data_IF_277115227104
#
_entry.id   IF_277115227104
#
_cell.length_a   1.000
_cell.length_b   1.000
_cell.length_c   1.000
_cell.angle_alpha   90.00
_cell.angle_beta   90.00
_cell.angle_gamma   90.00
#
_symmetry.space_group_name_H-M   'P 1'
#
loop_
_entity.id
_entity.type
_entity.pdbx_description
1 polymer ?
#
# COMPACT_ATOMS: atom_id res chain seq x y z
N UNK A 1 13.22 1.67 30.02
CA UNK A 1 14.03 2.68 28.92
C UNK A 1 13.47 3.48 27.63
N UNK A 2 12.64 4.26 27.24
CA UNK A 2 12.07 4.87 26.45
C UNK A 2 13.21 5.24 25.47
N UNK A 3 13.40 4.76 24.19
CA UNK A 3 14.21 5.23 23.27
C UNK A 3 13.56 6.28 22.85
N UNK A 4 14.44 7.85 23.24
CA UNK A 4 14.38 9.31 22.79
C UNK A 4 14.54 8.59 21.66
N UNK A 5 13.32 8.66 20.47
CA UNK A 5 13.75 9.25 19.04
C UNK A 5 13.73 10.72 19.09
N UNK A 6 14.40 11.09 18.16
CA UNK A 6 15.08 12.70 17.80
C UNK A 6 13.92 12.60 17.09
N UNK A 7 13.04 13.51 17.16
CA UNK A 7 12.09 14.25 16.39
C UNK A 7 11.85 14.83 14.92
N UNK A 8 13.40 15.11 14.90
CA UNK A 8 14.37 15.35 13.44
C UNK A 8 14.09 13.75 12.41
N UNK A 9 14.69 13.53 13.37
CA UNK A 9 14.95 11.60 12.69
C UNK A 9 13.33 10.95 12.34
N UNK A 10 12.59 10.95 12.83
CA UNK A 10 11.39 10.60 12.63
C UNK A 10 10.59 11.25 11.96
N UNK A 11 10.58 12.63 11.12
CA UNK A 11 10.27 12.98 10.45
C UNK A 11 10.22 12.71 9.21
N UNK A 12 11.92 12.70 9.29
CA UNK A 12 12.39 12.54 7.84
C UNK A 12 12.21 10.96 7.78
N UNK A 13 12.12 9.70 8.29
CA UNK A 13 11.64 8.59 8.11
C UNK A 13 10.18 8.54 7.94
N UNK A 14 9.42 9.67 8.11
CA UNK A 14 8.33 9.20 7.63
C UNK A 14 8.07 10.13 5.90
N UNK A 15 8.91 11.03 5.89
CA UNK A 15 8.93 11.53 4.55
C UNK A 15 9.79 11.07 3.56
N UNK A 16 10.59 9.74 3.75
CA UNK A 16 10.82 8.91 2.86
C UNK A 16 9.93 7.48 2.70
N UNK A 17 9.61 7.40 3.59
CA UNK A 17 7.88 6.66 3.72
C UNK A 17 7.34 6.60 2.71
N UNK A 18 7.37 7.82 3.06
CA UNK A 18 5.80 8.42 1.96
C UNK A 18 6.08 8.64 1.14
N UNK A 19 6.89 8.72 0.42
CA UNK A 19 8.06 9.03 -1.16
C UNK A 19 7.58 7.60 -1.70
N UNK A 20 7.65 6.64 -0.58
CA UNK A 20 7.99 5.36 -1.29
C UNK A 20 7.25 4.58 -1.48
N UNK A 21 6.27 4.56 -0.72
CA UNK A 21 4.80 3.68 -0.90
C UNK A 21 4.36 4.58 -1.68
N UNK A 22 4.01 5.84 -1.86
CA UNK A 22 3.38 6.79 -2.53
C UNK A 22 3.36 6.26 -4.28
N UNK A 23 4.68 6.56 -4.61
CA UNK A 23 5.46 6.43 -5.67
C UNK A 23 5.29 4.74 -6.57
N UNK A 24 5.84 3.75 -5.33
CA UNK A 24 5.61 2.37 -5.90
C UNK A 24 3.98 2.06 -5.97
N UNK A 25 3.10 2.39 -4.95
CA UNK A 25 1.84 2.09 -5.15
C UNK A 25 1.35 3.38 -6.42
N UNK A 26 1.57 4.58 -6.85
CA UNK A 26 0.72 5.22 -7.87
C UNK A 26 1.24 3.74 -9.18
N UNK A 27 2.79 3.61 -9.68
CA UNK A 27 2.77 2.10 -10.61
C UNK A 27 2.33 0.99 -10.40
N UNK A 28 2.20 0.97 -9.20
CA UNK A 28 1.22 -0.49 -9.21
C UNK A 28 -0.60 -0.25 -9.32
N UNK A 29 -0.88 0.81 -8.95
CA UNK A 29 -2.05 1.28 -9.30
C UNK A 29 -2.50 1.58 -10.81
N UNK A 30 -1.00 1.93 -11.51
CA UNK A 30 -1.78 2.71 -12.96
C UNK A 30 -1.40 1.06 -14.02
N UNK A 31 -0.39 -0.05 -13.49
CA UNK A 31 -0.38 -0.93 -13.74
C UNK A 31 -1.02 -1.82 -13.70
N UNK A 32 -1.87 -2.16 -12.18
CA UNK A 32 -3.03 -2.21 -12.67
C UNK A 32 -4.61 -1.86 -12.94
N UNK A 33 -4.51 -0.87 -13.48
CA UNK A 33 -5.41 0.29 -14.27
C UNK A 33 -4.89 -0.48 -15.45
N UNK A 34 -3.92 -0.23 -16.44
CA UNK A 34 -3.37 -0.23 -17.71
C UNK A 34 -3.39 -2.15 -17.96
N UNK A 35 -3.53 -3.14 -16.96
CA UNK A 35 -3.21 -4.28 -17.38
C UNK A 35 -2.23 -5.03 -17.69
N UNK A 36 -1.23 -4.35 -17.49
CA UNK A 36 0.55 -4.18 -17.91
C UNK A 36 0.89 -4.90 -16.65
N UNK A 37 2.85 -5.68 -16.98
CA UNK A 37 3.46 -6.18 -15.61
C UNK A 37 2.41 -7.37 -15.29
N UNK A 38 1.61 -8.18 -15.74
CA UNK A 38 1.02 -9.61 -15.61
C UNK A 38 0.13 -9.40 -14.63
N UNK A 39 -0.62 -8.24 -14.46
CA UNK A 39 -1.43 -7.88 -13.41
C UNK A 39 -3.05 -8.44 -14.07
N UNK A 40 -3.20 -8.62 -15.28
CA UNK A 40 -4.38 -9.31 -15.96
C UNK A 40 -4.23 -11.03 -15.81
N UNK A 41 -3.58 -11.59 -15.88
CA UNK A 41 -2.93 -13.51 -15.60
C UNK A 41 -3.55 -13.08 -14.06
N UNK A 42 -2.57 -12.33 -13.34
CA UNK A 42 -2.92 -13.06 -11.46
C UNK A 42 -4.73 -12.21 -11.35
N UNK A 43 -5.15 -11.25 -11.71
CA UNK A 43 -6.75 -11.00 -11.28
C UNK A 43 -7.14 -12.64 -12.06
N UNK A 44 -6.84 -13.08 -13.57
CA UNK A 44 -7.60 -13.97 -13.95
C UNK A 44 -7.48 -15.63 -13.05
N UNK A 45 -6.57 -15.44 -12.49
CA UNK A 45 -6.09 -16.68 -12.11
C UNK A 45 -6.58 -16.95 -10.20
N UNK A 46 -7.33 -15.54 -9.75
CA UNK A 46 -8.02 -15.41 -8.76
C UNK A 46 -9.55 -15.97 -9.09
N UNK A 47 -9.75 -15.75 -10.31
CA UNK A 47 -11.32 -16.36 -10.80
C UNK A 47 -12.54 -15.67 -10.62
N UNK A 48 -12.19 -14.16 -10.22
CA UNK A 48 -13.37 -13.42 -9.89
C UNK A 48 -13.63 -11.93 -10.94
N UNK A 49 -12.99 -12.31 -11.94
CA UNK A 49 -12.67 -11.40 -13.36
C UNK A 49 -11.91 -10.41 -13.03
N UNK A 50 -11.90 -9.53 -14.03
CA UNK A 50 -11.12 -8.12 -14.12
C UNK A 50 -11.38 -6.80 -13.64
N UNK A 51 -13.32 -7.13 -13.12
CA UNK A 51 -14.00 -5.94 -12.12
C UNK A 51 -13.06 -5.57 -11.07
N UNK A 52 -12.00 -6.57 -10.39
CA UNK A 52 -11.62 -6.51 -9.21
C UNK A 52 -9.89 -5.83 -9.17
N UNK A 53 -9.89 -6.04 -10.80
CA UNK A 53 -8.46 -5.27 -11.06
C UNK A 53 -8.67 -4.06 -11.22
N UNK A 54 -9.60 -3.37 -11.84
CA UNK A 54 -10.29 -1.98 -12.04
C UNK A 54 -10.33 -1.42 -10.19
N UNK A 55 -10.81 -2.12 -9.53
CA UNK A 55 -11.47 -1.58 -8.63
C UNK A 55 -10.09 -1.47 -7.68
N UNK A 56 -9.30 -2.56 -7.27
CA UNK A 56 -7.74 -2.52 -6.82
C UNK A 56 -7.12 -1.30 -7.24
N UNK A 57 -6.49 -1.34 -8.26
CA UNK A 57 -5.70 -0.38 -9.15
C UNK A 57 -6.64 0.88 -8.73
N UNK A 58 -7.85 1.23 -9.13
CA UNK A 58 -8.29 2.77 -8.25
C UNK A 58 -7.49 3.09 -6.64
N UNK A 59 -8.78 2.18 -6.18
CA UNK A 59 -7.81 1.88 -4.90
C UNK A 59 -6.21 2.43 -4.57
N UNK A 60 -5.45 1.51 -4.92
CA UNK A 60 -3.91 1.67 -4.62
C UNK A 60 -3.61 2.96 -5.66
N UNK A 61 -4.67 3.65 -6.87
CA UNK A 61 -4.18 4.79 -7.39
C UNK A 61 -4.49 6.56 -6.30
N UNK A 62 -5.72 6.07 -5.80
CA UNK A 62 -6.13 6.95 -4.97
C UNK A 62 -5.74 7.02 -3.73
N UNK A 63 -5.02 5.77 -3.08
CA UNK A 63 -4.30 5.88 -2.21
C UNK A 63 -3.21 6.80 -2.09
N UNK A 64 -2.02 5.95 -2.90
CA UNK A 64 -1.09 6.73 -3.48
C UNK A 64 -0.98 8.12 -3.65
N UNK A 65 -1.53 8.73 -4.13
CA UNK A 65 -1.95 10.29 -4.65
C UNK A 65 -2.15 10.52 -2.99
N UNK A 66 -3.02 9.88 -2.12
CA UNK A 66 -3.85 10.43 -0.78
C UNK A 66 -2.29 10.66 0.26
N UNK A 67 -1.30 9.67 -0.22
CA UNK A 67 -0.04 9.79 1.25
C UNK A 67 1.17 11.03 0.73
N UNK A 68 0.97 11.04 -0.50
CA UNK A 68 1.38 12.67 -0.41
C UNK A 68 0.97 14.03 -0.07
N UNK A 69 -0.10 13.75 0.42
CA UNK A 69 -0.69 14.95 1.19
C UNK A 69 -0.20 14.19 2.73
N UNK A 70 -0.14 15.54 3.88
CA UNK A 70 0.61 15.16 5.48
C UNK A 70 -1.01 14.83 6.13
N UNK A 71 -1.56 15.27 5.43
CA UNK A 71 -3.33 15.48 6.44
C UNK A 71 -3.88 14.02 6.04
N UNK A 72 -4.00 13.94 4.65
CA UNK A 72 -4.49 12.20 4.45
C UNK A 72 -3.29 11.35 4.51
N UNK A 73 -2.35 11.22 4.57
CA UNK A 73 -1.31 9.85 4.79
C UNK A 73 -2.15 8.82 5.23
N UNK A 74 -2.56 9.22 6.53
CA UNK A 74 -2.80 8.08 7.10
C UNK A 74 -4.00 7.03 6.21
N UNK A 75 -5.09 8.14 5.80
CA UNK A 75 -6.30 7.58 5.04
C UNK A 75 -5.92 6.86 3.75
N UNK A 76 -4.76 7.26 3.14
CA UNK A 76 -4.40 7.07 1.90
C UNK A 76 -3.67 5.43 2.11
N UNK A 77 -2.70 5.54 3.17
CA UNK A 77 -1.82 3.99 3.84
C UNK A 77 -2.75 3.54 3.81
N UNK A 78 -4.01 3.24 4.67
CA UNK A 78 -5.18 2.41 5.30
C UNK A 78 -5.79 1.89 3.91
N UNK A 79 -6.10 2.99 2.76
CA UNK A 79 -6.58 2.57 1.57
C UNK A 79 -5.84 1.45 1.00
N UNK A 80 -4.11 1.89 1.08
CA UNK A 80 -3.16 0.57 0.32
C UNK A 80 -3.36 -0.55 1.30
N UNK A 81 -3.51 -0.39 2.50
CA UNK A 81 -3.08 -1.58 3.18
C UNK A 81 -4.33 -2.89 3.37
N UNK A 82 -5.34 -2.15 2.91
CA UNK A 82 -6.48 -3.05 2.47
C UNK A 82 -6.60 -3.68 1.30
N UNK A 83 -6.50 -2.77 0.76
CA UNK A 83 -6.13 -3.33 -0.97
C UNK A 83 -4.86 -4.44 -0.75
N UNK A 84 -4.09 -4.02 -0.67
CA UNK A 84 -2.70 -4.92 -0.89
C UNK A 84 -2.77 -6.34 0.52
N UNK A 85 -2.98 -5.83 1.01
CA UNK A 85 -3.44 -6.53 2.30
C UNK A 85 -4.69 -8.12 1.77
N UNK A 86 -5.93 -7.79 1.51
CA UNK A 86 -6.65 -8.47 0.79
C UNK A 86 -5.78 -8.64 -0.37
N UNK A 87 -5.00 -8.76 -1.58
CA UNK A 87 -4.28 -9.40 -2.32
C UNK A 87 -3.35 -10.31 -1.99
N UNK A 88 -2.67 -9.89 -0.89
CA UNK A 88 -1.82 -11.19 -0.02
C UNK A 88 -2.03 -12.53 0.23
N UNK A 89 -3.54 -11.77 1.06
CA UNK A 89 -4.20 -13.04 1.78
C UNK A 89 -5.02 -13.71 0.61
N UNK A 90 -5.34 -13.46 -0.84
CA UNK A 90 -5.77 -14.26 -1.82
C UNK A 90 -4.35 -14.51 -2.47
N UNK A 91 -2.90 -14.36 -2.76
CA UNK A 91 -2.32 -14.83 -3.48
C UNK A 91 -1.65 -16.51 -1.98
N UNK A 92 -2.01 -16.50 -0.62
CA UNK A 92 -1.90 -17.05 0.32
C UNK A 92 -3.03 -18.39 -0.12
N UNK A 93 -4.04 -18.28 0.15
CA UNK A 93 -5.47 -18.63 0.10
C UNK A 93 -5.92 -19.71 -0.93
N UNK A 94 -5.26 -19.04 -2.39
CA UNK A 94 -5.45 -19.56 -4.09
C UNK A 94 -4.04 -20.13 -4.33
N UNK A 95 -3.06 -20.07 -3.69
CA UNK A 95 -1.70 -20.43 -3.74
C UNK A 95 -1.25 -20.05 -5.33
N UNK A 96 -2.14 -18.85 -5.89
CA UNK A 96 -1.36 -18.27 -7.02
C UNK A 96 0.17 -17.57 -7.20
N UNK A 97 0.15 -17.24 -6.23
CA UNK A 97 1.58 -16.27 -6.52
C UNK A 97 2.16 -16.01 -5.37
N UNK A 98 3.74 -16.16 -5.05
CA UNK A 98 4.49 -15.42 -3.53
C UNK A 98 3.77 -14.56 -3.09
N UNK A 99 3.55 -14.77 -1.94
CA UNK A 99 2.41 -13.78 -0.99
C UNK A 99 3.88 -12.88 -0.58
N UNK A 100 4.96 -13.02 -0.27
CA UNK A 100 6.04 -12.27 0.18
C UNK A 100 5.93 -10.61 -0.42
N UNK A 101 6.37 -10.55 -1.86
CA UNK A 101 6.12 -8.88 -2.26
C UNK A 101 4.83 -8.35 -1.45
N UNK A 102 3.80 -8.86 -1.51
CA UNK A 102 2.34 -7.73 -1.13
C UNK A 102 2.08 -7.86 0.20
N UNK A 103 2.77 -8.77 0.82
CA UNK A 103 3.00 -8.43 2.55
C UNK A 103 3.87 -7.88 2.47
N UNK A 104 4.84 -7.67 2.47
CA UNK A 104 6.15 -7.02 2.39
C UNK A 104 5.51 -5.13 2.59
N UNK A 105 4.79 -5.38 1.41
CA UNK A 105 4.04 -3.89 1.09
C UNK A 105 3.12 -3.54 1.96
N UNK A 106 2.18 -4.21 2.26
CA UNK A 106 1.27 -4.58 3.31
C UNK A 106 1.88 -3.95 4.48
N UNK A 107 2.78 -4.52 5.06
CA UNK A 107 3.33 -4.35 6.17
C UNK A 107 4.44 -2.76 6.31
N UNK A 108 5.09 -2.17 5.37
CA UNK A 108 5.23 -0.94 5.46
C UNK A 108 4.22 -0.06 5.30
N UNK A 109 3.05 -0.18 4.45
CA UNK A 109 1.67 0.39 5.10
C UNK A 109 1.27 0.76 5.77
N UNK A 110 1.12 -0.94 6.61
CA UNK A 110 0.71 -0.54 8.34
C UNK A 110 1.67 0.37 9.18
N UNK A 111 3.04 0.26 8.79
CA UNK A 111 3.82 1.07 9.63
C UNK A 111 3.65 2.66 9.39
N UNK A 112 3.59 3.13 8.40
CA UNK A 112 3.39 4.54 7.87
C UNK A 112 1.94 5.12 7.72
N UNK A 113 1.01 4.03 8.48
CA UNK A 113 -0.56 4.66 9.39
C UNK A 113 0.13 4.93 10.66
N UNK A 114 0.75 3.61 11.42
CA UNK A 114 1.01 4.09 12.74
C UNK A 114 1.60 5.01 13.02
N UNK A 115 2.66 5.28 12.30
CA UNK A 115 3.66 6.65 12.03
C UNK A 115 2.88 7.76 11.81
N UNK A 116 1.59 8.21 11.41
CA UNK A 116 0.89 8.80 11.01
C UNK A 116 0.22 9.12 12.05
N UNK A 117 -0.47 8.19 12.93
CA UNK A 117 -1.85 8.10 13.99
C UNK A 117 -1.13 8.74 15.06
N UNK A 118 0.29 8.26 15.78
CA UNK A 118 1.09 8.83 16.86
C UNK A 118 1.41 10.31 16.31
N UNK A 119 1.78 10.64 15.18
CA UNK A 119 1.92 12.43 14.96
C UNK A 119 0.75 13.48 15.61
N UNK A 120 -0.49 12.32 15.37
CA UNK A 120 -1.80 13.14 15.73
C UNK A 120 -2.19 13.43 17.21
N UNK A 121 -1.80 12.58 17.93
CA UNK A 121 -1.83 12.42 19.14
C UNK A 121 -1.07 13.33 20.07
N UNK A 122 0.10 13.57 19.74
CA UNK A 122 1.19 14.16 20.27
C UNK A 122 1.45 15.83 20.41
#
# INVERSE_FOLDING_TARGET
MALRTNSKVRAVITWVLRCVIGLIFLLVGVEKLTGTMGTIPFFDAIGWGQWLRYVSGAVDTAGALLVFFPRFTSLGAFMITCSVGLGTYLCYAKAVFNPAFPLVMTLLAATLIWLGWTSRTA
#
